data_IF_305354365569
#
_entry.id   IF_305354365569
#
_cell.length_a   1.000
_cell.length_b   1.000
_cell.length_c   1.000
_cell.angle_alpha   90.00
_cell.angle_beta   90.00
_cell.angle_gamma   90.00
#
_symmetry.space_group_name_H-M   'P 1'
#
loop_
_entity.id
_entity.type
_entity.pdbx_description
1 polymer ?
#
# COMPACT_ATOMS: atom_id res chain seq x y z
N UNK A 1 2.72 11.43 -23.17
CA UNK A 1 2.50 10.27 -22.02
C UNK A 1 2.82 8.82 -22.88
N UNK A 2 3.24 8.36 -24.23
CA UNK A 2 3.49 7.19 -24.54
C UNK A 2 4.63 6.79 -24.12
N UNK A 3 5.84 7.90 -23.95
CA UNK A 3 6.87 7.29 -23.86
C UNK A 3 7.61 6.79 -22.32
N UNK A 4 6.08 7.16 -21.38
CA UNK A 4 6.65 6.06 -19.67
C UNK A 4 6.33 4.91 -20.49
N UNK A 5 4.89 4.65 -21.07
CA UNK A 5 4.20 3.38 -20.90
C UNK A 5 5.06 2.38 -22.49
N UNK A 6 6.20 2.79 -22.77
CA UNK A 6 6.51 2.16 -23.79
C UNK A 6 8.31 1.58 -22.81
N UNK A 7 8.54 2.11 -21.96
CA UNK A 7 9.73 1.32 -21.07
C UNK A 7 9.01 0.56 -20.38
N UNK A 8 10.19 -0.80 -19.99
CA UNK A 8 10.24 -1.54 -18.95
C UNK A 8 9.76 -1.97 -17.86
N UNK A 9 8.70 -2.24 -17.48
CA UNK A 9 7.55 -1.90 -16.67
C UNK A 9 8.24 -2.45 -15.01
N UNK A 10 9.71 -3.16 -15.79
CA UNK A 10 10.58 -3.32 -13.82
C UNK A 10 10.89 -2.15 -13.64
N UNK A 11 11.42 -1.15 -14.52
CA UNK A 11 12.35 -0.22 -14.52
C UNK A 11 11.32 0.79 -13.88
N UNK A 12 10.26 1.08 -14.81
CA UNK A 12 8.99 1.80 -13.55
C UNK A 12 9.33 1.51 -12.30
N UNK A 13 8.49 0.23 -12.16
CA UNK A 13 8.51 -0.34 -10.79
C UNK A 13 9.61 -0.27 -9.97
N UNK A 14 10.86 -0.25 -10.06
CA UNK A 14 11.76 0.29 -9.24
C UNK A 14 12.06 1.70 -9.05
N UNK A 15 11.70 2.76 -10.18
CA UNK A 15 12.25 3.91 -9.61
C UNK A 15 11.38 4.31 -8.76
N UNK A 16 9.60 3.58 -8.94
CA UNK A 16 8.58 4.45 -8.14
C UNK A 16 9.11 3.82 -6.40
N UNK A 17 9.84 2.46 -6.44
CA UNK A 17 10.45 2.17 -5.48
C UNK A 17 11.12 3.48 -4.93
N UNK A 18 12.44 3.66 -5.67
CA UNK A 18 13.42 4.14 -5.01
C UNK A 18 12.55 5.92 -4.44
N UNK A 19 11.71 6.92 -5.22
CA UNK A 19 10.94 7.46 -4.80
C UNK A 19 9.79 7.42 -4.14
N UNK A 20 9.29 6.35 -3.39
CA UNK A 20 8.47 5.56 -2.13
C UNK A 20 10.03 5.85 -1.14
N UNK A 21 10.92 5.31 -0.97
CA UNK A 21 12.08 5.15 -0.62
C UNK A 21 12.05 6.67 0.46
N UNK A 22 12.43 7.51 -1.46
CA UNK A 22 13.07 8.70 -1.11
C UNK A 22 12.15 9.46 0.05
N UNK A 23 11.33 9.14 -0.32
CA UNK A 23 9.89 10.39 0.50
C UNK A 23 9.87 9.91 2.05
N UNK A 24 10.05 8.50 2.20
CA UNK A 24 10.42 7.93 4.00
C UNK A 24 11.53 8.45 4.32
N UNK A 25 12.83 8.66 3.81
CA UNK A 25 14.08 9.35 3.95
C UNK A 25 13.64 10.87 4.70
N UNK A 26 12.84 11.73 3.75
CA UNK A 26 12.56 13.08 3.72
C UNK A 26 11.58 12.76 5.10
N UNK A 27 10.97 11.94 4.88
CA UNK A 27 9.74 12.17 6.29
C UNK A 27 10.94 11.86 7.89
N UNK A 28 11.62 10.97 7.54
CA UNK A 28 12.52 10.72 9.10
C UNK A 28 13.40 11.56 8.93
N UNK A 29 14.03 12.35 8.23
CA UNK A 29 14.27 13.62 8.01
C UNK A 29 14.40 14.79 9.02
N UNK A 30 13.20 15.20 8.55
CA UNK A 30 12.54 15.86 10.03
C UNK A 30 12.58 15.40 11.80
N UNK A 31 13.26 14.76 12.06
CA UNK A 31 13.38 14.31 13.02
C UNK A 31 14.87 14.78 13.43
N UNK A 32 15.81 15.32 12.68
CA UNK A 32 16.94 16.40 13.07
C UNK A 32 16.41 17.63 13.52
N UNK A 33 15.53 18.10 13.20
CA UNK A 33 14.66 19.50 13.12
C UNK A 33 14.11 19.47 14.85
N UNK A 34 13.31 18.51 14.67
CA UNK A 34 11.96 18.20 15.98
C UNK A 34 12.51 17.18 16.54
N UNK A 35 13.24 17.15 17.44
CA UNK A 35 13.19 15.98 18.26
C UNK A 35 11.91 15.73 19.76
N UNK A 36 10.44 16.92 19.44
CA UNK A 36 9.91 16.00 20.30
C UNK A 36 8.47 16.51 20.04
N UNK A 37 8.15 15.64 19.51
CA UNK A 37 6.12 15.93 18.27
C UNK A 37 5.71 16.03 19.57
N UNK A 38 4.16 16.53 19.65
CA UNK A 38 2.93 16.43 20.84
C UNK A 38 2.38 15.15 20.14
N UNK A 39 2.31 14.56 21.37
CA UNK A 39 1.06 12.61 20.64
C UNK A 39 -0.16 13.45 20.26
N UNK A 40 -0.68 14.90 20.17
CA UNK A 40 -2.06 14.58 19.51
C UNK A 40 -1.44 14.73 17.76
N UNK A 41 -0.01 15.52 17.53
CA UNK A 41 0.06 15.62 16.11
C UNK A 41 0.45 14.27 16.08
N UNK A 42 1.50 13.20 16.98
CA UNK A 42 1.21 11.61 15.83
C UNK A 42 0.52 11.02 15.75
N UNK A 43 -0.88 11.10 17.05
CA UNK A 43 -2.07 10.78 16.41
C UNK A 43 -2.47 10.91 15.30
N UNK A 44 -2.43 12.39 14.97
CA UNK A 44 -3.41 12.39 13.32
C UNK A 44 -2.38 12.13 12.55
N UNK A 45 -1.38 12.10 12.10
CA UNK A 45 -0.64 11.90 11.09
C UNK A 45 -0.72 10.18 11.15
N UNK A 46 -0.45 9.59 11.95
CA UNK A 46 -0.97 8.05 12.57
C UNK A 46 -2.25 7.90 11.46
N UNK A 47 -3.05 8.68 11.77
CA UNK A 47 -4.54 8.45 11.65
C UNK A 47 -4.49 8.45 9.94
N UNK A 48 -3.97 9.80 9.99
CA UNK A 48 -3.78 10.19 8.30
C UNK A 48 -3.67 9.14 7.28
N UNK A 49 -2.35 8.44 7.83
CA UNK A 49 -1.45 7.44 7.17
C UNK A 49 -2.55 5.83 6.99
N UNK A 50 -3.25 5.85 7.94
CA UNK A 50 -4.19 4.54 7.67
C UNK A 50 -5.58 4.48 7.61
N UNK A 51 -5.79 5.90 7.35
CA UNK A 51 -7.01 6.39 6.05
C UNK A 51 -6.61 6.02 4.40
N UNK A 52 -5.43 7.03 4.71
CA UNK A 52 -4.84 6.86 3.02
C UNK A 52 -4.22 5.39 2.29
N UNK A 53 -4.08 4.64 3.69
CA UNK A 53 -3.40 3.51 3.15
C UNK A 53 -4.98 2.30 3.09
N UNK A 54 -6.34 2.56 3.73
CA UNK A 54 -7.42 2.04 3.53
C UNK A 54 -8.12 2.38 1.99
N UNK A 55 -8.30 3.98 1.65
CA UNK A 55 -8.44 4.63 1.26
C UNK A 55 -7.71 3.52 -0.64
N UNK A 56 -6.91 3.43 -0.58
CA UNK A 56 -5.96 3.21 -1.71
C UNK A 56 -6.18 1.27 -1.84
N UNK A 57 -6.05 0.84 -0.76
CA UNK A 57 -6.95 -0.58 -0.62
C UNK A 57 -8.11 -0.98 -1.22
N UNK A 58 -8.77 0.15 -0.60
CA UNK A 58 -10.18 -0.34 -1.79
C UNK A 58 -10.62 0.03 -3.54
N UNK A 59 -9.89 1.54 -3.23
CA UNK A 59 -10.10 1.96 -4.80
C UNK A 59 -9.56 1.23 -5.71
N UNK A 60 -7.79 1.62 -5.62
CA UNK A 60 -6.47 1.18 -6.65
C UNK A 60 -6.58 -0.24 -6.17
N UNK A 61 -6.76 -0.77 -5.50
CA UNK A 61 -7.07 -2.43 -5.80
C UNK A 61 -7.81 -3.68 -5.67
N UNK A 62 -8.59 -3.14 -4.41
CA UNK A 62 -9.54 -4.34 -4.90
C UNK A 62 -11.07 -4.44 -5.86
N UNK A 63 -11.27 -2.48 -5.98
CA UNK A 63 -12.48 -2.37 -7.10
C UNK A 63 -11.71 -3.08 -8.56
N UNK A 64 -10.30 -2.74 -9.06
CA UNK A 64 -9.60 -3.47 -10.01
C UNK A 64 -9.63 -4.48 -9.92
N UNK A 65 -9.09 -5.08 -9.15
CA UNK A 65 -8.71 -6.66 -8.88
C UNK A 65 -10.14 -7.67 -9.43
N UNK A 66 -11.30 -7.04 -8.86
CA UNK A 66 -12.77 -7.48 -9.32
C UNK A 66 -13.20 -6.96 -10.63
N UNK A 67 -12.73 -5.94 -11.05
CA UNK A 67 -12.86 -5.57 -12.43
C UNK A 67 -12.18 -6.72 -13.52
N UNK A 68 -11.34 -6.49 -12.99
CA UNK A 68 -10.21 -8.06 -13.80
C UNK A 68 -10.95 -8.90 -13.95
N UNK A 69 -11.70 -9.35 -13.02
CA UNK A 69 -11.92 -10.58 -12.81
C UNK A 69 -13.32 -11.08 -13.13
N UNK A 70 -13.91 -10.33 -13.46
CA UNK A 70 -15.42 -9.97 -14.31
C UNK A 70 -14.91 -10.54 -16.06
N UNK A 71 -13.78 -9.58 -16.42
CA UNK A 71 -13.33 -9.69 -17.71
C UNK A 71 -13.37 -10.79 -18.15
N UNK A 72 -12.85 -11.79 -17.30
CA UNK A 72 -11.98 -13.29 -17.50
C UNK A 72 -13.25 -14.20 -17.04
N UNK A 73 -14.69 -13.64 -17.35
CA UNK A 73 -15.79 -14.44 -17.56
C UNK A 73 -16.33 -15.18 -16.45
N UNK A 74 -15.81 -15.33 -15.08
CA UNK A 74 -16.08 -15.68 -14.25
C UNK A 74 -17.15 -14.99 -13.70
N UNK A 75 -18.41 -15.90 -13.26
CA UNK A 75 -19.31 -16.13 -12.31
C UNK A 75 -19.57 -15.63 -11.43
N UNK A 76 -18.29 -15.47 -10.05
CA UNK A 76 -17.96 -15.63 -8.68
C UNK A 76 -16.70 -14.52 -8.79
N UNK A 77 -16.40 -13.42 -9.72
CA UNK A 77 -15.66 -12.14 -9.62
C UNK A 77 -14.87 -11.56 -8.37
N UNK A 78 -15.51 -11.53 -7.70
CA UNK A 78 -15.48 -11.32 -6.34
C UNK A 78 -14.59 -12.41 -5.57
N UNK A 79 -14.93 -13.72 -5.18
CA UNK A 79 -14.44 -14.83 -4.76
C UNK A 79 -12.79 -14.86 -4.50
N UNK A 80 -12.30 -14.66 -6.11
CA UNK A 80 -10.78 -14.43 -6.07
C UNK A 80 -10.03 -13.36 -5.22
N UNK A 81 -10.54 -12.21 -5.24
CA UNK A 81 -10.60 -11.11 -4.74
C UNK A 81 -10.50 -10.77 -2.86
N UNK A 82 -11.90 -11.64 -2.69
CA UNK A 82 -12.26 -11.58 -1.80
C UNK A 82 -10.75 -12.72 -0.39
N UNK A 83 -10.78 -13.77 -1.51
CA UNK A 83 -10.04 -14.77 -0.62
C UNK A 83 -8.80 -14.17 -0.57
N UNK A 84 -7.43 -13.54 -1.75
CA UNK A 84 -6.71 -13.21 -1.52
C UNK A 84 -6.77 -11.90 -0.81
N UNK A 85 -7.65 -11.00 -0.21
CA UNK A 85 -7.39 -9.96 0.56
C UNK A 85 -7.79 -10.78 1.97
N UNK A 86 -8.44 -11.91 2.44
CA UNK A 86 -8.51 -12.65 3.83
C UNK A 86 -7.08 -13.24 3.90
N UNK A 87 -6.60 -14.00 3.21
CA UNK A 87 -5.41 -14.42 3.03
C UNK A 87 -4.47 -13.70 3.20
N UNK A 88 -4.13 -12.37 2.96
CA UNK A 88 -3.04 -11.52 3.26
C UNK A 88 -3.40 -10.53 4.49
N UNK A 89 -4.34 -10.66 5.01
CA UNK A 89 -4.75 -10.27 6.24
C UNK A 89 -4.17 -11.45 7.10
N UNK A 90 -4.62 -12.68 7.12
CA UNK A 90 -4.09 -13.90 7.88
C UNK A 90 -2.82 -14.34 7.81
N UNK A 91 -2.01 -13.75 6.40
CA UNK A 91 -0.66 -13.57 6.42
C UNK A 91 0.43 -12.66 7.59
N UNK A 92 -0.12 -11.57 7.25
CA UNK A 92 0.59 -10.48 8.39
C UNK A 92 -0.11 -10.55 9.69
N UNK A 93 -1.33 -11.71 9.98
CA UNK A 93 -1.35 -11.90 11.55
C UNK A 93 -0.52 -12.78 11.98
N UNK A 94 -0.05 -13.68 10.77
CA UNK A 94 0.56 -15.01 11.35
C UNK A 94 2.30 -14.41 11.47
N UNK A 95 2.63 -13.43 10.79
CA UNK A 95 3.65 -12.82 10.75
C UNK A 95 4.09 -12.27 12.09
N UNK A 96 3.21 -11.34 12.28
CA UNK A 96 3.39 -10.48 14.04
C UNK A 96 3.21 -11.66 15.15
N UNK A 97 2.05 -12.93 14.92
CA UNK A 97 1.96 -13.57 16.21
C UNK A 97 3.78 -14.42 16.13
N UNK A 98 4.47 -14.57 15.07
CA UNK A 98 5.70 -15.51 14.70
C UNK A 98 7.07 -14.88 15.27
N UNK A 99 6.91 -13.12 14.85
CA UNK A 99 7.57 -12.54 15.22
C UNK A 99 7.85 -12.16 16.88
N UNK A 100 8.70 -12.59 17.84
CA UNK A 100 8.35 -12.26 19.27
C UNK A 100 9.23 -10.76 19.41
N UNK A 101 7.77 -10.01 20.02
CA UNK A 101 8.33 -8.39 20.11
C UNK A 101 9.46 -7.82 21.46
#
# INVERSE_FOLDING_TARGET
MGWLLEQNLILLAFLAGLFTWGATIFGAAIVFFFKRISRRLLDIMMGFAAGVMIAASFWSLLEPSISYAKADGRVWSWFPAAIGFLLGGLFIIMIDALVPH
#
